data_IF_164050054039
#
_entry.id   IF_164050054039
#
_cell.length_a   1.000
_cell.length_b   1.000
_cell.length_c   1.000
_cell.angle_alpha   90.00
_cell.angle_beta   90.00
_cell.angle_gamma   90.00
#
_symmetry.space_group_name_H-M   'P 1'
#
loop_
_entity.id
_entity.type
_entity.pdbx_description
1 polymer ?
#
# COMPACT_ATOMS: atom_id res chain seq x y z
N UNK A 1 0.73 -43.62 38.44
CA UNK A 1 2.20 -43.33 37.45
C UNK A 1 1.66 -41.82 36.54
N UNK A 2 2.31 -40.93 37.51
CA UNK A 2 1.82 -39.53 36.94
C UNK A 2 2.87 -39.41 35.71
N UNK A 3 2.36 -39.24 34.74
CA UNK A 3 3.30 -38.60 33.66
C UNK A 3 3.45 -36.84 33.69
N UNK A 4 4.26 -36.24 34.17
CA UNK A 4 4.91 -34.91 34.21
C UNK A 4 5.12 -34.60 32.97
N UNK A 5 4.14 -33.28 32.43
CA UNK A 5 4.34 -32.77 31.00
C UNK A 5 5.54 -31.64 31.48
N UNK A 6 6.89 -31.48 30.25
CA UNK A 6 7.58 -30.00 31.11
C UNK A 6 7.61 -28.90 29.94
N UNK A 7 6.88 -28.26 30.71
CA UNK A 7 6.88 -27.01 29.82
C UNK A 7 8.05 -26.08 29.96
N UNK A 8 8.69 -26.39 28.75
CA UNK A 8 9.56 -25.43 28.02
C UNK A 8 9.41 -23.97 28.12
N UNK A 9 9.43 -22.72 28.64
CA UNK A 9 9.84 -21.78 28.96
C UNK A 9 10.99 -21.19 27.91
N UNK A 10 10.60 -20.54 27.34
CA UNK A 10 11.69 -20.32 25.92
C UNK A 10 11.65 -18.68 26.56
N UNK A 11 12.77 -18.10 27.97
CA UNK A 11 12.79 -16.46 28.06
C UNK A 11 13.96 -15.99 26.82
N UNK A 12 13.48 -14.92 25.84
CA UNK A 12 14.12 -14.27 25.35
C UNK A 12 14.69 -13.55 25.93
N UNK A 13 16.11 -13.59 26.36
CA UNK A 13 16.89 -12.44 26.89
C UNK A 13 17.47 -11.57 25.52
N UNK A 14 16.68 -10.47 26.22
CA UNK A 14 16.57 -8.97 24.92
C UNK A 14 18.17 -8.53 25.16
N UNK A 15 19.12 -8.46 24.97
CA UNK A 15 20.47 -7.93 25.39
C UNK A 15 19.82 -6.75 24.73
N UNK A 16 19.62 -5.13 25.83
CA UNK A 16 19.75 -3.64 25.38
C UNK A 16 21.32 -3.88 25.34
N UNK A 17 22.08 -3.87 24.36
CA UNK A 17 22.83 -3.17 23.93
C UNK A 17 23.21 -1.36 23.55
N UNK A 18 23.90 -1.34 24.05
CA UNK A 18 23.55 0.78 23.73
C UNK A 18 23.67 1.01 22.12
N UNK A 19 22.59 1.26 21.60
CA UNK A 19 22.56 1.55 19.75
C UNK A 19 22.77 2.74 19.99
N UNK A 20 24.49 3.35 20.04
CA UNK A 20 25.04 4.43 19.45
C UNK A 20 24.84 4.50 18.25
N UNK A 21 23.80 4.75 17.49
CA UNK A 21 23.29 5.06 16.48
C UNK A 21 23.21 6.66 16.41
N UNK A 22 24.64 6.93 15.44
CA UNK A 22 24.53 8.33 14.72
C UNK A 22 23.48 8.44 14.07
N UNK A 23 22.58 9.62 14.24
CA UNK A 23 22.00 10.27 13.42
C UNK A 23 22.11 10.22 11.59
N UNK A 24 22.13 9.22 11.55
CA UNK A 24 22.50 9.62 9.59
C UNK A 24 21.11 10.61 9.25
N UNK A 25 21.62 11.80 9.10
CA UNK A 25 20.55 12.69 8.22
C UNK A 25 19.73 11.08 7.32
N UNK A 26 18.55 11.30 7.61
CA UNK A 26 17.85 10.72 6.82
C UNK A 26 17.71 11.62 5.43
N UNK A 27 18.57 11.50 4.73
CA UNK A 27 18.49 12.56 2.97
C UNK A 27 16.46 12.09 2.85
N UNK A 28 16.15 13.29 2.92
CA UNK A 28 14.55 13.69 2.59
C UNK A 28 14.98 12.92 0.62
N UNK A 29 13.77 11.88 1.16
CA UNK A 29 13.48 11.28 0.13
C UNK A 29 12.92 12.59 -0.57
N UNK A 30 13.63 13.29 -1.68
CA UNK A 30 13.23 14.29 -3.09
C UNK A 30 11.75 13.44 -3.69
N UNK A 31 11.28 14.68 -3.71
CA UNK A 31 10.32 14.21 -4.42
C UNK A 31 10.34 14.32 -5.85
N UNK A 32 11.93 14.43 -6.57
CA UNK A 32 11.73 14.42 -7.95
C UNK A 32 12.04 13.31 -8.48
N UNK A 33 11.85 11.94 -7.61
CA UNK A 33 12.19 10.53 -8.02
C UNK A 33 11.34 10.16 -9.48
N UNK A 34 10.01 11.19 -9.40
CA UNK A 34 9.03 10.81 -10.83
C UNK A 34 9.74 12.03 -11.85
N UNK A 35 10.08 13.00 -11.41
CA UNK A 35 10.47 14.13 -12.03
C UNK A 35 11.95 13.78 -13.00
N UNK A 36 13.02 12.86 -12.13
CA UNK A 36 14.00 12.25 -12.97
C UNK A 36 13.66 11.16 -13.69
N UNK A 37 12.33 10.13 -13.58
CA UNK A 37 12.07 9.30 -14.51
C UNK A 37 11.76 9.87 -15.50
N UNK A 38 10.93 10.80 -15.77
CA UNK A 38 10.45 11.33 -16.58
C UNK A 38 11.60 12.28 -17.99
N UNK A 39 12.71 12.52 -16.97
CA UNK A 39 14.02 12.91 -17.91
C UNK A 39 15.01 11.52 -18.38
N UNK A 40 14.55 10.88 -17.83
CA UNK A 40 15.56 9.50 -18.26
C UNK A 40 15.21 9.08 -19.21
N UNK A 41 16.09 8.69 -20.34
CA UNK A 41 15.81 8.44 -21.88
C UNK A 41 15.21 7.31 -22.21
N UNK A 42 15.97 6.09 -20.95
CA UNK A 42 15.44 4.62 -21.01
C UNK A 42 14.34 4.76 -21.29
N UNK A 43 13.74 5.47 -19.42
CA UNK A 43 12.22 5.69 -19.28
C UNK A 43 11.08 6.05 -20.35
N UNK A 44 11.56 7.07 -21.32
CA UNK A 44 10.80 7.78 -22.31
C UNK A 44 10.97 6.98 -23.26
N UNK A 45 12.05 6.45 -23.80
CA UNK A 45 12.01 5.44 -24.84
C UNK A 45 10.98 4.03 -24.84
N UNK A 46 11.31 3.74 -23.39
CA UNK A 46 9.83 2.69 -22.98
C UNK A 46 8.48 2.94 -22.90
N UNK A 47 8.05 4.24 -22.43
CA UNK A 47 7.06 5.19 -22.30
C UNK A 47 6.69 4.92 -23.90
N UNK A 48 7.16 5.77 -25.28
CA UNK A 48 7.36 5.84 -26.51
C UNK A 48 6.48 4.02 -27.10
N UNK A 49 7.50 3.77 -26.56
CA UNK A 49 7.23 1.91 -26.90
C UNK A 49 6.40 1.57 -26.75
N UNK A 50 5.65 1.63 -25.76
CA UNK A 50 4.39 1.38 -24.92
C UNK A 50 2.80 1.99 -25.94
N UNK A 51 3.40 3.32 -26.13
CA UNK A 51 2.89 4.17 -26.70
C UNK A 51 2.06 4.09 -27.99
N UNK A 52 3.14 3.22 -28.70
CA UNK A 52 3.01 3.11 -30.36
C UNK A 52 2.51 1.56 -30.31
N UNK A 53 2.54 0.59 -29.33
CA UNK A 53 1.79 -0.19 -29.58
C UNK A 53 0.21 -0.71 -28.81
N UNK A 54 -0.25 1.12 -28.49
CA UNK A 54 -1.49 0.63 -27.86
C UNK A 54 -2.62 1.78 -28.74
N UNK A 55 -3.56 1.00 -28.93
CA UNK A 55 -4.92 1.80 -29.53
C UNK A 55 -5.38 3.03 -28.83
N UNK A 56 -6.13 3.69 -29.47
CA UNK A 56 -6.43 4.96 -28.71
C UNK A 56 -7.78 4.46 -27.57
N UNK A 57 -8.01 3.64 -27.72
CA UNK A 57 -9.10 3.06 -26.84
C UNK A 57 -8.31 2.42 -25.55
N UNK A 58 -7.32 1.22 -25.95
CA UNK A 58 -6.17 1.18 -24.80
C UNK A 58 -5.14 2.24 -23.92
N UNK A 59 -5.18 3.43 -24.93
CA UNK A 59 -4.09 4.61 -24.19
C UNK A 59 -5.62 4.91 -22.82
N UNK A 60 -6.85 5.71 -23.64
CA UNK A 60 -8.30 5.84 -22.71
C UNK A 60 -7.85 4.87 -21.21
N UNK A 61 -7.95 3.47 -21.98
CA UNK A 61 -8.15 2.10 -20.37
C UNK A 61 -6.93 2.39 -19.42
N UNK A 62 -5.68 2.92 -19.85
CA UNK A 62 -4.27 3.25 -19.12
C UNK A 62 -5.01 4.22 -18.07
N UNK A 63 -5.47 5.37 -18.00
CA UNK A 63 -5.54 6.62 -17.32
C UNK A 63 -7.01 6.18 -16.30
N UNK A 64 -7.67 4.63 -16.45
CA UNK A 64 -8.16 4.27 -15.10
C UNK A 64 -7.78 3.57 -14.49
N UNK A 65 -8.27 3.54 -12.53
CA UNK A 65 -8.06 2.58 -11.81
C UNK A 65 -9.15 1.69 -11.49
N UNK A 66 -9.12 0.67 -11.54
CA UNK A 66 -10.74 -0.43 -11.83
C UNK A 66 -10.94 -1.07 -10.18
N UNK A 67 -11.44 -0.48 -9.64
CA UNK A 67 -11.72 -1.13 -7.65
C UNK A 67 -12.15 -2.69 -8.13
N UNK A 68 -11.51 -3.57 -8.00
CA UNK A 68 -12.04 -5.40 -8.01
C UNK A 68 -12.02 -5.89 -5.76
N UNK A 69 -12.44 -6.84 -6.32
CA UNK A 69 -12.25 -6.99 -4.99
C UNK A 69 -11.51 -8.35 -4.73
N UNK A 70 -10.67 -8.78 -3.78
CA UNK A 70 -9.74 -9.81 -3.56
C UNK A 70 -10.75 -11.09 -3.16
N UNK A 71 -11.62 -11.66 -3.69
CA UNK A 71 -12.06 -12.90 -3.36
C UNK A 71 -11.92 -14.03 -4.80
N UNK A 72 -11.93 -15.19 -4.60
CA UNK A 72 -11.41 -16.22 -5.97
C UNK A 72 -13.04 -16.51 -6.18
N UNK A 73 -13.29 -16.27 -6.51
CA UNK A 73 -14.53 -16.72 -7.72
C UNK A 73 -15.02 -16.38 -9.04
N UNK A 74 -15.89 -17.23 -9.99
CA UNK A 74 -15.47 -17.23 -11.46
C UNK A 74 -15.83 -15.71 -12.05
N UNK A 75 -17.05 -14.97 -11.42
CA UNK A 75 -17.33 -14.12 -12.04
C UNK A 75 -16.17 -12.71 -11.27
N UNK A 76 -15.28 -13.02 -10.81
CA UNK A 76 -14.43 -11.74 -10.03
C UNK A 76 -13.09 -12.26 -10.58
N UNK A 77 -12.84 -13.19 -11.54
CA UNK A 77 -11.52 -13.64 -12.35
C UNK A 77 -11.94 -13.08 -13.65
N UNK A 78 -13.24 -13.57 -14.53
CA UNK A 78 -13.87 -12.83 -15.71
C UNK A 78 -13.77 -10.94 -15.32
N UNK A 79 -14.31 -10.34 -14.50
CA UNK A 79 -14.20 -9.13 -14.08
C UNK A 79 -12.51 -8.40 -14.03
N UNK A 80 -11.54 -9.61 -13.34
CA UNK A 80 -10.18 -9.19 -13.77
C UNK A 80 -9.95 -9.37 -15.11
N UNK A 81 -10.40 -10.14 -15.51
CA UNK A 81 -9.64 -10.57 -17.07
C UNK A 81 -10.37 -9.76 -18.25
N UNK A 82 -11.42 -8.85 -18.08
CA UNK A 82 -11.67 -7.88 -18.83
C UNK A 82 -11.55 -6.89 -18.33
N UNK A 83 -10.79 -6.10 -17.31
CA UNK A 83 -9.97 -5.10 -16.47
C UNK A 83 -8.90 -4.95 -17.29
N UNK A 84 -7.88 -6.37 -17.15
CA UNK A 84 -6.69 -6.31 -17.54
C UNK A 84 -6.51 -6.40 -19.32
N UNK A 85 -7.77 -7.53 -19.81
CA UNK A 85 -7.33 -7.60 -21.36
C UNK A 85 -7.93 -6.73 -22.55
N UNK A 86 -9.30 -6.59 -21.48
CA UNK A 86 -10.04 -6.09 -22.77
C UNK A 86 -10.00 -4.21 -22.54
N UNK A 87 -10.24 -3.55 -21.48
CA UNK A 87 -9.89 -2.42 -20.98
C UNK A 87 -8.72 -1.78 -20.90
N UNK A 88 -7.58 -2.99 -20.45
CA UNK A 88 -6.61 -2.64 -20.61
C UNK A 88 -5.92 -1.45 -19.36
N UNK A 89 -6.66 -1.40 -18.38
CA UNK A 89 -6.94 -0.63 -17.38
C UNK A 89 -5.30 -0.28 -16.91
N UNK A 90 -4.85 0.95 -16.45
CA UNK A 90 -3.28 1.24 -15.96
C UNK A 90 -3.44 1.09 -14.88
N UNK A 91 -4.07 0.87 -13.51
CA UNK A 91 -4.08 0.55 -12.57
C UNK A 91 -5.40 -0.67 -12.15
N UNK A 92 -5.72 -1.23 -10.42
CA UNK A 92 -6.17 -1.99 -10.04
C UNK A 92 -6.15 -1.15 -8.64
N UNK A 93 -7.06 -1.19 -7.99
CA UNK A 93 -7.37 -1.08 -6.70
C UNK A 93 -8.26 -2.11 -6.09
N UNK A 94 -7.89 -2.75 -4.59
CA UNK A 94 -7.72 -4.03 -4.01
C UNK A 94 -9.00 -3.45 -3.06
N UNK A 95 -10.05 -3.68 -2.89
CA UNK A 95 -11.15 -3.72 -1.88
C UNK A 95 -10.96 -4.62 -0.75
N UNK A 96 -11.56 -4.64 0.08
CA UNK A 96 -11.67 -5.72 1.62
C UNK A 96 -11.42 -7.34 1.43
N UNK A 97 -10.54 -7.84 2.06
CA UNK A 97 -10.47 -9.22 2.00
C UNK A 97 -9.72 -10.09 2.76
N UNK A 98 -9.14 -11.05 2.17
CA UNK A 98 -8.03 -12.06 2.36
C UNK A 98 -7.14 -12.03 1.55
N UNK A 99 -5.89 -11.19 2.23
CA UNK A 99 -4.24 -11.03 1.97
C UNK A 99 -3.94 -12.24 0.30
N UNK A 100 -3.79 -13.50 1.29
CA UNK A 100 -3.88 -13.83 0.29
C UNK A 100 -3.99 -14.05 -1.05
N UNK A 101 -5.92 -13.84 -1.21
CA UNK A 101 -6.17 -13.89 -2.42
C UNK A 101 -6.20 -12.51 -3.13
N UNK A 102 -5.55 -11.50 -2.53
CA UNK A 102 -5.25 -10.25 -3.07
C UNK A 102 -3.71 -10.31 -4.31
N UNK A 103 -2.78 -11.27 -3.31
CA UNK A 103 -1.15 -11.34 -3.91
C UNK A 103 -1.95 -12.70 -5.14
N UNK A 104 -2.80 -13.23 -5.30
CA UNK A 104 -3.03 -14.20 -6.28
C UNK A 104 -3.28 -13.41 -7.39
N UNK A 105 -4.18 -12.40 -6.73
CA UNK A 105 -4.98 -11.73 -8.11
C UNK A 105 -3.55 -10.63 -8.90
N UNK A 106 -3.35 -10.03 -7.85
CA UNK A 106 -2.16 -8.90 -8.27
C UNK A 106 -0.88 -10.02 -9.43
N UNK A 107 -0.86 -10.97 -9.04
CA UNK A 107 0.28 -11.80 -9.69
C UNK A 107 -0.45 -12.53 -10.99
N UNK A 108 -1.59 -12.68 -11.13
CA UNK A 108 -2.42 -13.36 -12.38
C UNK A 108 -2.69 -11.98 -13.32
N UNK A 109 -2.91 -10.92 -12.36
CA UNK A 109 -3.32 -9.53 -13.54
C UNK A 109 -1.97 -9.14 -13.74
N UNK A 110 -0.90 -9.19 -13.32
CA UNK A 110 0.39 -8.81 -14.03
C UNK A 110 0.89 -9.34 -14.75
N UNK A 111 0.56 -10.87 -15.13
CA UNK A 111 0.88 -12.33 -16.09
C UNK A 111 0.00 -11.90 -17.14
N UNK A 112 -1.19 -11.53 -17.08
CA UNK A 112 -2.17 -11.22 -18.16
C UNK A 112 -1.80 -10.31 -18.73
N UNK A 113 -1.68 -8.75 -18.11
CA UNK A 113 -1.38 -7.65 -18.53
C UNK A 113 -0.62 -7.09 -20.04
N UNK A 114 -0.70 -7.11 -21.29
CA UNK A 114 -0.22 -6.43 -21.94
C UNK A 114 0.62 -5.16 -21.37
N UNK A 115 0.52 -4.31 -20.90
CA UNK A 115 1.46 -3.02 -19.99
C UNK A 115 1.20 -3.62 -18.29
N UNK A 116 2.43 -3.43 -17.69
CA UNK A 116 2.37 -3.62 -15.99
C UNK A 116 1.32 -3.14 -15.76
N UNK A 117 0.48 -3.47 -14.36
CA UNK A 117 -0.62 -3.39 -13.70
C UNK A 117 -0.35 -2.22 -12.54
N UNK A 118 -0.55 -1.06 -12.52
CA UNK A 118 -0.24 -0.30 -11.32
C UNK A 118 -1.44 -0.61 -10.31
N UNK A 119 -0.72 -1.48 -9.18
CA UNK A 119 -1.56 -1.91 -7.92
C UNK A 119 -1.57 -0.82 -6.95
N UNK A 120 -2.66 0.03 -6.67
CA UNK A 120 -3.21 0.75 -5.46
C UNK A 120 -3.58 -0.12 -4.68
N UNK A 121 -3.61 1.23 -3.23
CA UNK A 121 -4.17 0.25 -2.34
C UNK A 121 -4.83 2.06 -1.39
N UNK A 122 -6.10 1.29 -0.37
CA UNK A 122 -6.30 2.56 0.55
C UNK A 122 -6.10 1.78 1.70
N UNK A 123 -4.96 2.29 2.20
CA UNK A 123 -4.84 2.04 3.69
C UNK A 123 -4.36 2.63 4.50
N UNK A 124 -5.17 3.55 5.13
CA UNK A 124 -4.89 5.01 5.94
C UNK A 124 -4.17 4.33 7.40
N UNK A 125 -4.16 3.53 7.57
CA UNK A 125 -3.61 2.40 8.88
C UNK A 125 -2.90 1.67 8.51
N UNK A 126 -2.62 0.93 7.44
CA UNK A 126 -2.01 -0.18 7.19
C UNK A 126 -2.82 -0.71 6.37
N UNK A 127 -1.75 -2.02 6.12
CA UNK A 127 -3.23 -3.25 5.45
C UNK A 127 -4.08 -3.46 5.80
N UNK A 128 -4.34 -3.84 7.55
CA UNK A 128 -5.51 -3.83 8.27
C UNK A 128 -6.70 -3.26 8.20
N UNK A 129 -6.77 -2.23 7.14
CA UNK A 129 -7.72 -1.23 6.89
C UNK A 129 -8.34 -1.95 5.76
N UNK A 130 -7.85 -2.83 5.04
CA UNK A 130 -8.45 -4.03 3.90
C UNK A 130 -8.41 -5.21 4.07
N UNK A 131 -7.15 -5.70 4.58
CA UNK A 131 -6.84 -6.67 4.61
C UNK A 131 -7.26 -7.62 5.75
N UNK A 132 -8.24 -8.67 5.70
CA UNK A 132 -7.63 -9.55 7.30
C UNK A 132 -6.65 -10.66 6.94
N UNK A 133 -5.90 -10.52 8.39
CA UNK A 133 -4.80 -11.44 8.85
C UNK A 133 -3.31 -10.65 8.83
N UNK A 134 -3.35 -9.24 8.50
CA UNK A 134 -2.41 -8.46 8.51
C UNK A 134 -2.25 -7.52 9.72
N UNK A 135 -1.08 -6.93 10.30
CA UNK A 135 -1.07 -5.81 11.41
C UNK A 135 -1.43 -4.88 11.98
N UNK A 136 -2.67 -4.67 12.92
CA UNK A 136 -3.67 -3.47 12.86
C UNK A 136 -2.58 -2.53 13.07
N UNK A 137 -2.70 -1.68 13.20
CA UNK A 137 -2.18 -0.19 13.85
C UNK A 137 -3.62 0.63 14.13
N UNK A 138 -3.18 1.63 15.22
CA UNK A 138 -4.36 2.58 15.70
C UNK A 138 -4.95 3.61 14.32
N UNK A 139 -5.82 4.08 14.58
CA UNK A 139 -6.44 4.84 13.46
C UNK A 139 -5.67 6.34 13.80
N UNK A 140 -5.47 6.96 12.65
CA UNK A 140 -4.56 8.28 12.40
C UNK A 140 -4.98 9.54 13.75
N UNK A 141 -6.02 9.67 13.97
CA UNK A 141 -5.99 10.30 15.50
C UNK A 141 -5.37 9.72 16.95
N UNK A 142 -5.83 8.62 16.75
CA UNK A 142 -4.30 8.45 18.26
C UNK A 142 -3.14 8.19 17.58
N UNK A 143 -2.54 8.01 16.29
CA UNK A 143 -1.26 8.59 15.89
C UNK A 143 -0.90 10.33 16.07
N UNK A 144 -1.44 10.78 15.77
CA UNK A 144 -1.61 11.98 15.89
C UNK A 144 -0.82 12.98 17.01
N UNK A 145 -1.62 11.94 18.37
CA UNK A 145 -1.34 12.40 20.08
C UNK A 145 0.13 11.92 19.82
N UNK A 146 1.06 10.95 19.14
CA UNK A 146 2.55 10.67 19.27
C UNK A 146 3.19 12.37 19.11
N UNK A 147 4.16 12.60 20.56
CA UNK A 147 4.89 13.15 19.95
C UNK A 147 5.98 13.03 19.60
N UNK A 148 7.14 12.20 19.48
CA UNK A 148 8.40 11.45 18.90
C UNK A 148 7.71 10.91 17.18
N UNK A 149 8.11 11.77 16.16
CA UNK A 149 8.55 12.08 14.96
C UNK A 149 9.10 10.77 14.83
N UNK A 150 10.01 10.12 15.39
CA UNK A 150 10.62 8.81 15.11
C UNK A 150 9.58 7.87 14.96
N UNK A 151 8.35 7.68 15.41
CA UNK A 151 7.92 6.66 15.72
C UNK A 151 6.84 7.00 14.67
N UNK A 152 6.06 7.84 14.23
CA UNK A 152 5.45 8.10 13.12
C UNK A 152 6.16 7.75 11.67
N UNK A 153 7.59 8.10 11.70
CA UNK A 153 8.40 7.61 10.91
C UNK A 153 8.54 6.40 10.76
N UNK A 154 8.87 5.65 11.55
CA UNK A 154 8.77 3.89 11.85
C UNK A 154 7.18 3.27 11.42
N UNK A 155 6.04 4.08 11.39
CA UNK A 155 5.51 3.73 11.26
C UNK A 155 5.01 3.45 9.43
N UNK A 156 5.15 4.61 9.19
CA UNK A 156 5.23 5.12 7.74
C UNK A 156 6.34 3.82 7.33
N UNK A 157 7.25 3.77 7.27
CA UNK A 157 8.38 2.66 6.76
C UNK A 157 7.80 1.63 6.86
N UNK A 158 6.73 0.65 7.88
CA UNK A 158 6.30 -0.39 7.99
C UNK A 158 5.32 -0.42 6.95
N UNK A 159 4.38 0.61 7.15
CA UNK A 159 2.74 0.45 5.80
C UNK A 159 3.87 0.46 4.62
N UNK A 160 4.75 1.17 3.98
CA UNK A 160 5.20 0.93 2.75
C UNK A 160 5.90 -0.08 2.84
N UNK A 161 7.12 -1.12 3.82
CA UNK A 161 7.30 -2.19 3.31
C UNK A 161 6.06 -2.98 3.59
N UNK A 162 4.79 -2.95 3.81
CA UNK A 162 3.77 -4.13 4.14
C UNK A 162 3.29 -3.63 2.33
N UNK A 163 3.00 -2.62 2.29
CA UNK A 163 2.67 -2.35 0.75
C UNK A 163 3.60 -3.04 -0.66
N UNK A 164 4.87 -2.98 -0.29
CA UNK A 164 5.74 -3.02 -0.80
C UNK A 164 5.34 -4.96 -1.25
N UNK A 165 5.15 -5.44 -0.21
CA UNK A 165 4.82 -6.89 0.07
C UNK A 165 3.22 -7.52 -1.01
N UNK A 166 3.13 -6.48 -0.70
CA UNK A 166 1.69 -7.10 -1.84
C UNK A 166 1.53 -7.10 -3.05
N UNK A 167 2.99 -6.04 -3.46
CA UNK A 167 2.75 -5.44 -4.66
C UNK A 167 2.18 -4.12 -5.09
N UNK A 168 1.73 -3.05 -4.16
CA UNK A 168 1.62 -2.15 -4.37
C UNK A 168 2.10 -0.87 -4.22
N UNK A 169 1.75 -0.10 -5.36
CA UNK A 169 3.04 0.92 -5.69
C UNK A 169 2.53 2.35 -5.30
N UNK A 170 1.41 2.72 -4.77
CA UNK A 170 0.53 3.73 -4.63
C UNK A 170 0.00 3.10 -3.26
N UNK A 171 0.31 4.07 -2.12
CA UNK A 171 -1.06 3.97 -1.28
C UNK A 171 -1.69 5.30 -0.79
N UNK A 172 -3.18 4.90 -1.27
CA UNK A 172 -3.87 6.52 -0.98
C UNK A 172 -4.11 6.76 0.44
N UNK A 173 -2.87 7.43 1.35
CA UNK A 173 -2.94 7.61 2.39
C UNK A 173 -1.44 8.83 2.49
N UNK A 174 -1.87 9.36 3.63
CA UNK A 174 -1.97 9.63 4.76
C UNK A 174 -3.81 10.47 4.25
N UNK A 175 -4.71 10.49 5.16
CA UNK A 175 -5.51 11.67 5.18
C UNK A 175 -5.17 12.93 5.19
N UNK A 176 -5.36 13.91 4.39
CA UNK A 176 -4.58 15.04 4.66
C UNK A 176 -5.76 16.24 5.48
N UNK A 177 -6.72 15.69 5.78
CA UNK A 177 -8.10 16.46 6.55
C UNK A 177 -7.56 16.93 7.90
N UNK A 178 -8.16 17.98 8.30
CA UNK A 178 -8.13 18.33 9.34
C UNK A 178 -9.31 18.41 9.79
N UNK A 179 -9.30 17.53 11.19
CA UNK A 179 -10.87 17.89 11.84
C UNK A 179 -11.23 18.65 12.33
N UNK A 180 -11.68 19.86 11.60
CA UNK A 180 -12.14 20.92 12.03
C UNK A 180 -13.51 21.00 12.84
N UNK A 181 -14.28 19.63 12.17
CA UNK A 181 -15.84 19.43 12.90
C UNK A 181 -16.12 18.12 13.21
N UNK A 182 -15.90 18.50 14.67
CA UNK A 182 -15.91 16.59 15.06
C UNK A 182 -16.84 15.91 15.18
N UNK A 183 -17.88 16.42 14.76
CA UNK A 183 -19.22 15.97 14.09
C UNK A 183 -19.69 15.55 12.57
N UNK A 184 -18.41 15.98 11.66
CA UNK A 184 -17.89 14.92 10.54
C UNK A 184 -18.09 13.24 10.66
N UNK A 185 -18.85 12.95 10.17
CA UNK A 185 -18.96 11.17 10.25
C UNK A 185 -18.14 10.36 9.01
N UNK A 186 -17.29 11.52 8.24
CA UNK A 186 -16.58 10.75 7.64
C UNK A 186 -15.24 11.19 7.85
N UNK A 187 -14.78 12.31 8.63
CA UNK A 187 -12.99 12.53 8.54
C UNK A 187 -13.07 11.61 9.97
N UNK A 188 -13.61 12.52 11.08
CA UNK A 188 -13.48 12.54 12.26
C UNK A 188 -11.96 11.48 12.61
N UNK A 189 -12.24 10.28 13.07
CA UNK A 189 -10.64 9.60 13.47
C UNK A 189 -9.72 9.37 12.44
N UNK A 190 -10.08 9.58 10.94
CA UNK A 190 -8.86 9.48 9.99
C UNK A 190 -8.30 10.29 9.67
N UNK A 191 -8.68 11.70 10.58
CA UNK A 191 -7.33 12.83 10.31
C UNK A 191 -6.90 12.52 11.54
N UNK A 192 -5.50 13.15 11.54
CA UNK A 192 -4.39 13.41 12.29
C UNK A 192 -4.54 13.77 13.52
N UNK A 193 -5.40 15.21 13.86
CA UNK A 193 -6.55 16.15 14.93
C UNK A 193 -6.91 17.43 14.26
N UNK A 194 -6.80 18.33 14.83
CA UNK A 194 -7.42 19.42 14.58
C UNK A 194 -6.48 20.96 14.20
N UNK A 195 -5.07 20.53 14.48
CA UNK A 195 -3.43 21.28 14.45
C UNK A 195 -3.09 20.99 12.82
N UNK A 196 -3.71 22.15 11.29
CA UNK A 196 -2.82 21.60 10.43
C UNK A 196 -1.09 21.59 10.54
N UNK A 197 -0.41 22.09 11.52
CA UNK A 197 0.81 22.51 11.66
C UNK A 197 1.45 21.33 12.84
#
# INVERSE_FOLDING_TARGET
>A
MKKLSSILAFLFLISAGPVTGSAQNAAAVEPQLVYKALQDKDCRHWVDSVMDRLSFKEKVGQLFIYTIAPVDTKRNLELLREAVDTYKVGGLLFSGGKLQNQVNLTNRAQRQAKVPVMITFDGEWGLAMRLRGTPVFPRNMVLGCIQDNRLIHAYGREVARQCKQIGAQVNFAPVADVNINPKNPVINTRSFGENPM
#
